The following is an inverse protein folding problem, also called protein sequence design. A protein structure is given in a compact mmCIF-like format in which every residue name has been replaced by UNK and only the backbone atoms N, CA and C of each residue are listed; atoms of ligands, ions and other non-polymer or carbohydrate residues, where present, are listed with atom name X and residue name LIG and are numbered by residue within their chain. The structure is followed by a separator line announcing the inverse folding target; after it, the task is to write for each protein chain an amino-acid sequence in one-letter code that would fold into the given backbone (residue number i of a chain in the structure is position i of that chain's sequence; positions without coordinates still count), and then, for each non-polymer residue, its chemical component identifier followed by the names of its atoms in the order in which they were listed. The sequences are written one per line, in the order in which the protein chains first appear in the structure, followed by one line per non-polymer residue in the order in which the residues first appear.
data_IF_283768050827
#
_entry.id   IF_283768050827
#
_cell.length_a   1.000
_cell.length_b   1.000
_cell.length_c   1.000
_cell.angle_alpha   90.00
_cell.angle_beta   90.00
_cell.angle_gamma   90.00
#
_symmetry.space_group_name_H-M   'P 1'
#
loop_
_entity.id
_entity.type
_entity.pdbx_description
1 polymer ?
#
# COMPACT_ATOMS: atom_id res chain seq x y z
N UNK A 1 -1.64 -19.97 4.74
CA UNK A 1 -2.64 -19.17 5.05
C UNK A 1 -3.41 -18.14 6.04
N UNK A 2 -2.91 -18.55 7.17
CA UNK A 2 -3.11 -17.87 8.57
C UNK A 2 -2.73 -16.03 8.15
N UNK A 3 -1.26 -16.05 7.71
CA UNK A 3 -0.69 -14.83 7.65
C UNK A 3 -1.54 -13.98 7.38
N UNK A 4 -2.79 -14.05 6.63
CA UNK A 4 -3.26 -13.02 5.79
C UNK A 4 -4.26 -12.13 6.34
N UNK A 5 -4.64 -12.52 7.71
CA UNK A 5 -5.52 -11.84 8.66
C UNK A 5 -4.40 -11.42 9.26
N UNK A 6 -3.36 -11.68 9.66
CA UNK A 6 -2.30 -11.22 11.13
C UNK A 6 -1.89 -9.69 10.27
N UNK A 7 -1.05 -9.65 9.37
CA UNK A 7 -0.61 -8.28 8.42
C UNK A 7 -1.74 -7.16 8.23
N UNK A 8 -3.08 -7.70 7.94
CA UNK A 8 -4.10 -7.20 7.37
C UNK A 8 -3.98 -6.18 6.00
N UNK A 9 -3.26 -7.30 5.02
CA UNK A 9 -2.95 -6.56 3.81
C UNK A 9 -4.28 -7.02 3.19
N UNK A 10 -4.74 -6.53 1.55
CA UNK A 10 -5.70 -6.94 0.84
C UNK A 10 -4.81 -7.25 -0.22
N UNK A 11 -4.76 -9.05 -0.68
CA UNK A 11 -3.62 -9.49 -1.19
C UNK A 11 -4.75 -9.56 -3.06
N UNK A 12 -5.30 -9.06 -2.82
CA UNK A 12 -6.18 -9.59 -4.29
C UNK A 12 -5.85 -7.81 -5.15
N UNK A 13 -5.53 -6.70 -3.79
CA UNK A 13 -5.12 -5.13 -4.48
C UNK A 13 -4.01 -5.44 -4.90
N UNK A 14 -3.51 -3.96 -5.32
CA UNK A 14 -2.40 -3.64 -5.50
C UNK A 14 -1.30 -3.02 -4.18
N UNK A 15 -0.25 -2.58 -4.46
CA UNK A 15 0.19 -1.65 -3.56
C UNK A 15 0.25 -0.89 -3.28
N UNK A 16 -0.41 0.13 -4.56
CA UNK A 16 -0.99 1.44 -4.23
C UNK A 16 -2.22 1.46 -2.91
N UNK A 17 -3.56 0.57 -3.49
CA UNK A 17 -4.60 0.57 -2.47
C UNK A 17 -3.86 -0.14 -1.41
N UNK A 18 -3.03 -0.92 -1.63
CA UNK A 18 -2.86 -1.39 -0.18
C UNK A 18 -2.28 -0.36 0.76
N UNK A 19 -1.71 0.40 0.41
CA UNK A 19 -0.72 1.44 0.99
C UNK A 19 -1.28 3.08 1.76
N UNK A 20 -2.50 3.22 0.70
CA UNK A 20 -3.73 3.90 1.08
C UNK A 20 -4.95 3.82 1.39
N UNK A 21 -4.87 3.09 1.19
CA UNK A 21 -6.48 2.29 2.12
C UNK A 21 -7.03 2.76 3.92
N UNK A 22 -5.57 2.85 4.29
CA UNK A 22 -5.35 3.22 5.86
C UNK A 22 -5.50 4.64 6.19
N UNK A 23 -5.65 5.39 5.05
CA UNK A 23 -5.46 6.72 5.35
C UNK A 23 -6.57 7.80 4.11
N UNK A 24 -7.17 7.29 3.45
CA UNK A 24 -7.83 7.46 2.14
C UNK A 24 -8.34 9.00 2.83
N UNK A 25 -9.02 9.39 3.98
CA UNK A 25 -9.56 10.54 4.40
C UNK A 25 -8.25 11.77 3.70
N UNK A 26 -7.39 11.35 3.76
CA UNK A 26 -6.10 12.39 3.76
C UNK A 26 -5.43 12.62 1.85
N UNK A 27 -6.78 11.67 1.39
CA UNK A 27 -6.25 11.49 -0.12
C UNK A 27 -8.03 11.44 -0.98
N UNK A 28 -8.83 11.58 -0.56
CA UNK A 28 -10.14 12.34 -0.38
C UNK A 28 -10.41 13.56 -1.10
N UNK A 29 -10.32 14.41 -2.10
CA UNK A 29 -11.34 15.72 -2.24
C UNK A 29 -12.72 15.43 -2.43
N UNK A 30 -13.90 15.63 -2.31
CA UNK A 30 -15.33 16.12 -2.57
C UNK A 30 -15.92 14.39 -2.17
N UNK A 31 -15.36 13.43 -1.36
CA UNK A 31 -15.32 12.18 -1.59
C UNK A 31 -14.78 11.54 -2.57
N UNK A 32 -14.28 11.59 -3.24
CA UNK A 32 -13.66 11.18 -4.50
C UNK A 32 -12.03 11.29 -4.04
N UNK A 33 -11.76 9.75 -4.06
CA UNK A 33 -9.98 9.72 -4.19
C UNK A 33 -9.17 10.53 -5.19
N UNK A 34 -8.45 11.08 -4.84
CA UNK A 34 -7.25 11.42 -5.73
C UNK A 34 -5.90 10.36 -6.05
N UNK A 35 -6.10 9.68 -7.10
CA UNK A 35 -5.52 8.58 -7.70
C UNK A 35 -4.04 9.18 -8.31
N UNK A 36 -4.00 10.47 -8.45
CA UNK A 36 -2.51 10.97 -8.87
C UNK A 36 -1.86 10.93 -7.27
N UNK A 37 -2.55 11.64 -6.44
CA UNK A 37 -1.84 11.90 -4.90
C UNK A 37 -1.64 10.51 -4.36
N UNK A 38 -2.59 9.71 -4.52
CA UNK A 38 -2.44 8.04 -3.95
C UNK A 38 -1.23 7.59 -4.23
N UNK A 39 -1.32 7.57 -6.05
CA UNK A 39 0.16 7.02 -6.07
C UNK A 39 1.29 7.55 -5.65
N UNK A 40 1.22 9.10 -5.91
CA UNK A 40 2.42 10.00 -5.54
C UNK A 40 3.14 9.18 -4.28
N UNK A 41 2.06 9.40 -3.46
CA UNK A 41 2.47 8.80 -1.75
C UNK A 41 3.12 7.37 -1.73
N UNK A 42 2.09 6.60 -2.39
CA UNK A 42 2.85 4.94 -2.60
C UNK A 42 4.08 4.79 -3.07
N UNK A 43 4.19 5.57 -4.20
CA UNK A 43 5.75 5.31 -5.39
C UNK A 43 6.69 5.83 -4.07
N UNK A 44 5.91 6.91 -3.08
CA UNK A 44 7.66 7.32 -2.38
C UNK A 44 7.80 6.43 -1.16
N UNK A 45 6.33 5.80 -1.02
CA UNK A 45 6.67 4.34 -0.39
C UNK A 45 7.45 3.12 -0.26
N UNK A 46 7.36 2.70 -1.87
CA UNK A 46 7.64 1.65 -2.64
C UNK A 46 9.25 2.02 -2.44
N UNK A 47 9.80 3.41 -2.85
CA UNK A 47 11.00 3.49 -3.35
C UNK A 47 11.96 3.72 -1.50
N UNK A 48 10.93 4.02 -0.66
CA UNK A 48 11.88 4.35 0.40
C UNK A 48 11.84 2.90 1.86
N UNK A 49 11.14 1.94 1.45
CA UNK A 49 11.30 0.83 2.00
C UNK A 49 11.74 -0.14 0.77
N UNK A 50 12.31 0.15 0.01
CA UNK A 50 13.05 -0.70 -0.63
C UNK A 50 11.58 -1.64 -1.10
N UNK A 51 10.64 -1.75 -1.82
CA UNK A 51 9.54 -2.94 -2.06
C UNK A 51 10.13 -3.05 -3.66
N UNK A 52 10.63 -4.41 -3.94
CA UNK A 52 10.83 -5.01 -4.86
C UNK A 52 9.77 -4.59 -5.63
N UNK A 53 9.22 -3.81 -6.51
CA UNK A 53 8.21 -4.07 -7.62
C UNK A 53 8.36 -3.71 -9.00
N UNK A 54 7.98 -3.73 -10.09
CA UNK A 54 8.47 -2.34 -11.16
C UNK A 54 7.46 -1.24 -11.30
N UNK A 55 5.82 -1.60 -10.45
CA UNK A 55 5.35 -0.15 -10.09
C UNK A 55 4.65 -0.46 -8.49
N UNK A 56 3.78 0.86 -8.12
CA UNK A 56 2.92 0.22 -7.35
C UNK A 56 1.66 -0.25 -7.77
N UNK A 57 1.43 -0.58 -8.69
CA UNK A 57 0.28 -1.61 -9.56
C UNK A 57 0.73 -3.22 -9.47
N UNK A 58 1.84 -3.62 -9.08
CA UNK A 58 1.39 -4.99 -8.98
C UNK A 58 0.95 -5.12 -7.53
N UNK A 59 0.51 -6.55 -8.17
CA UNK A 59 -0.71 -6.99 -6.82
C UNK A 59 0.21 -7.81 -5.36
N UNK A 60 -0.30 -7.57 -4.77
CA UNK A 60 0.22 -7.77 -3.25
C UNK A 60 0.96 -9.23 -2.78
N UNK A 61 -0.19 -10.21 -3.69
CA UNK A 61 0.20 -11.56 -4.19
C UNK A 61 1.19 -12.15 -4.38
N UNK A 62 1.44 -11.09 -5.35
CA UNK A 62 2.51 -11.73 -6.48
C UNK A 62 3.82 -11.40 -5.79
N UNK A 63 3.94 -10.75 -4.58
CA UNK A 63 5.58 -10.45 -3.99
C UNK A 63 5.59 -11.48 -2.65
N UNK A 64 7.33 -11.21 -2.95
CA UNK A 64 7.12 -12.22 -1.78
C UNK A 64 7.28 -11.49 -0.16
N UNK A 65 7.03 -12.62 1.35
CA UNK A 65 6.80 -12.49 2.23
C UNK A 65 7.48 -11.00 2.66
N UNK A 66 8.45 -10.58 2.62
CA UNK A 66 9.37 -9.79 3.18
C UNK A 66 8.93 -8.24 2.41
N UNK A 67 8.84 -8.39 1.27
CA UNK A 67 8.39 -7.21 -0.13
C UNK A 67 6.57 -7.03 1.16
N UNK A 68 6.03 -8.40 1.19
CA UNK A 68 4.36 -8.29 1.77
C UNK A 68 4.39 -7.33 2.81
N UNK A 69 5.74 -7.78 3.79
CA UNK A 69 5.78 -7.33 5.29
C UNK A 69 5.93 -5.99 5.33
N UNK A 70 6.93 -5.03 4.30
CA UNK A 70 7.11 -3.44 3.68
C UNK A 70 5.77 -2.92 3.40
N UNK A 71 5.32 -3.78 2.93
CA UNK A 71 3.51 -3.12 2.83
C UNK A 71 3.05 -2.99 3.61
N UNK A 72 3.14 -3.74 4.50
CA UNK A 72 2.28 -3.48 5.75
C UNK A 72 2.89 -2.38 6.06
N UNK A 73 3.64 -2.31 6.63
CA UNK A 73 4.46 -1.21 7.46
C UNK A 73 4.36 -0.07 6.76
N UNK A 74 4.06 -0.02 5.23
CA UNK A 74 4.27 1.09 4.69
C UNK A 74 3.01 1.58 4.96
N UNK A 75 1.67 1.15 4.57
CA UNK A 75 0.39 1.02 5.22
C UNK A 75 -0.38 1.48 6.66
N UNK A 76 1.03 1.05 7.61
CA UNK A 76 0.61 1.61 9.24
C UNK A 76 0.85 2.93 9.12
N UNK A 77 2.51 3.36 8.97
CA UNK A 77 3.09 4.14 9.02
C UNK A 77 2.54 5.65 8.38
N UNK A 78 1.73 5.18 6.99
CA UNK A 78 0.66 5.98 6.14
C UNK A 78 -0.38 6.55 7.10
N UNK A 79 -0.95 5.36 7.91
CA UNK A 79 -1.97 5.43 8.38
C UNK A 79 -2.20 6.44 9.90
N UNK A 80 -1.04 6.80 10.74
CA UNK A 80 -0.53 7.38 11.60
C UNK A 80 0.74 8.38 11.61
N UNK A 81 0.48 9.70 10.67
CA UNK A 81 1.53 10.45 9.82
C UNK A 81 1.97 11.54 10.90
#
# INVERSE_FOLDING_TARGET
TEDRKTYGLNLIDDINRNISLASLRGLTRRGVVDDHEERRVSERYRRSMNIKAPTVHEQVQRLSGGNQQKVVLSKWIHADP
#
